data_IF_901148522649
#
_entry.id   IF_901148522649
#
_cell.length_a   1.000
_cell.length_b   1.000
_cell.length_c   1.000
_cell.angle_alpha   90.00
_cell.angle_beta   90.00
_cell.angle_gamma   90.00
#
_symmetry.space_group_name_H-M   'P 1'
#
loop_
_entity.id
_entity.type
_entity.pdbx_description
1 polymer ?
#
# COMPACT_ATOMS: atom_id res chain seq x y z
N UNK A 1 5.86 -6.29 9.50
CA UNK A 1 5.04 -5.48 8.40
C UNK A 1 4.29 -3.97 9.10
N UNK A 2 3.41 -4.28 10.50
CA UNK A 2 3.23 -3.31 11.22
C UNK A 2 4.03 -2.15 11.51
N UNK A 3 5.23 -2.64 11.76
CA UNK A 3 6.53 -1.71 12.15
C UNK A 3 7.43 -0.88 11.22
N UNK A 4 7.50 -1.12 10.07
CA UNK A 4 7.76 -0.79 8.54
C UNK A 4 6.24 0.62 8.32
N UNK A 5 4.91 0.12 8.37
CA UNK A 5 4.17 1.42 7.99
C UNK A 5 4.12 2.17 9.01
N UNK A 6 4.31 1.83 10.74
CA UNK A 6 4.12 2.66 11.26
C UNK A 6 5.57 3.74 11.02
N UNK A 7 6.75 3.57 10.67
CA UNK A 7 8.04 3.90 10.75
C UNK A 7 7.39 5.28 9.56
N UNK A 8 6.77 4.64 8.14
CA UNK A 8 6.42 5.09 7.24
C UNK A 8 5.26 6.48 7.22
N UNK A 9 4.45 6.27 8.05
CA UNK A 9 3.31 7.17 8.68
C UNK A 9 4.13 8.31 9.36
N UNK A 10 5.27 7.78 10.38
CA UNK A 10 5.70 9.10 10.87
C UNK A 10 6.80 9.68 10.30
N UNK A 11 7.18 9.37 9.36
CA UNK A 11 7.98 9.82 8.54
C UNK A 11 7.25 11.05 8.19
N UNK A 12 6.05 10.65 7.21
CA UNK A 12 5.28 11.21 6.77
C UNK A 12 4.47 12.63 7.60
N UNK A 13 4.16 12.39 8.52
CA UNK A 13 4.14 13.50 9.82
C UNK A 13 5.11 14.43 10.14
N UNK A 14 6.32 13.72 10.41
CA UNK A 14 7.53 14.50 10.74
C UNK A 14 7.96 15.69 8.78
N UNK A 15 7.56 14.96 8.09
CA UNK A 15 7.62 15.86 6.49
C UNK A 15 6.65 16.99 6.34
N UNK A 16 5.58 16.47 7.38
CA UNK A 16 4.35 17.30 7.42
C UNK A 16 4.24 18.82 7.97
N UNK A 17 5.12 18.54 9.15
CA UNK A 17 5.57 19.51 10.04
C UNK A 17 6.40 20.69 9.58
N UNK A 18 7.90 19.42 9.47
CA UNK A 18 8.97 20.78 8.87
C UNK A 18 8.33 21.57 7.28
N UNK A 19 7.16 21.19 7.00
CA UNK A 19 6.81 21.82 5.48
C UNK A 19 5.58 22.29 5.53
N UNK A 20 4.96 22.73 7.04
CA UNK A 20 4.15 23.35 7.11
C UNK A 20 2.53 22.85 6.02
N UNK A 21 2.55 21.03 5.91
CA UNK A 21 1.67 20.65 5.28
C UNK A 21 0.22 20.49 5.97
N UNK A 22 -0.84 20.99 5.67
CA UNK A 22 -1.71 20.72 6.28
C UNK A 22 -2.90 18.84 6.23
N UNK A 23 -2.41 18.96 4.52
CA UNK A 23 -2.70 17.64 4.40
C UNK A 23 -2.29 17.21 3.44
N UNK A 24 -2.05 15.41 3.25
CA UNK A 24 -1.09 14.36 2.41
C UNK A 24 -2.20 13.43 2.04
N UNK A 25 -2.48 14.02 0.45
CA UNK A 25 -3.67 12.79 -0.40
C UNK A 25 -2.46 12.29 -1.12
N UNK A 26 -2.84 10.51 -1.46
CA UNK A 26 -2.15 9.95 -2.49
C UNK A 26 -2.42 10.61 -3.92
N UNK A 27 -1.61 10.49 -5.18
CA UNK A 27 -2.34 10.90 -6.19
C UNK A 27 -2.98 9.74 -6.89
N UNK A 28 -4.18 10.24 -7.64
CA UNK A 28 -5.16 8.68 -7.96
C UNK A 28 -3.75 7.96 -9.10
N UNK A 29 -3.29 7.96 -10.16
CA UNK A 29 -2.73 7.25 -10.71
C UNK A 29 -1.94 6.43 -10.24
N UNK A 30 -1.07 7.23 -9.29
CA UNK A 30 -0.16 6.18 -8.18
C UNK A 30 -0.76 5.09 -7.26
N UNK A 31 -2.05 5.13 -6.90
CA UNK A 31 -2.66 4.23 -6.38
C UNK A 31 -3.26 3.41 -7.21
N UNK A 32 -3.68 3.81 -8.30
CA UNK A 32 -4.58 2.95 -9.18
C UNK A 32 -3.21 1.87 -9.89
N UNK A 33 -2.29 2.54 -10.27
CA UNK A 33 -1.37 1.50 -10.36
C UNK A 33 -0.47 0.78 -10.00
N UNK A 34 -0.02 0.62 -8.34
CA UNK A 34 -0.16 0.44 -7.54
C UNK A 34 -1.17 -0.74 -6.93
N UNK A 35 -2.12 -0.86 -7.12
CA UNK A 35 -3.41 -1.52 -7.14
C UNK A 35 -3.55 -2.50 -8.28
N UNK A 36 -3.41 -2.20 -9.30
CA UNK A 36 -3.58 -3.39 -10.74
C UNK A 36 -2.68 -3.93 -10.12
N UNK A 37 -1.11 -3.50 -10.23
CA UNK A 37 0.28 -4.27 -10.23
C UNK A 37 -0.32 -5.25 -9.30
N UNK A 38 -0.63 -5.03 -7.87
CA UNK A 38 -1.11 -5.70 -6.00
C UNK A 38 -1.98 -6.87 -7.27
N UNK A 39 -2.92 -6.31 -7.35
CA UNK A 39 -3.94 -7.55 -7.41
C UNK A 39 -3.50 -8.43 -9.14
N UNK A 40 -2.56 -8.09 -9.73
CA UNK A 40 -2.00 -9.19 -10.84
C UNK A 40 -1.02 -10.08 -10.54
N UNK A 41 -0.47 -9.30 -9.44
CA UNK A 41 0.58 -10.71 -8.27
C UNK A 41 -0.78 -11.30 -7.55
N UNK A 42 -1.44 -11.49 -6.82
CA UNK A 42 -2.43 -12.04 -5.97
C UNK A 42 -2.93 -13.25 -6.74
N UNK A 43 -3.72 -12.68 -7.66
CA UNK A 43 -4.15 -13.99 -8.96
C UNK A 43 -2.86 -14.66 -9.25
N UNK A 44 -2.26 -14.52 -9.15
CA UNK A 44 -0.80 -15.79 -9.42
C UNK A 44 -0.88 -16.63 -7.80
N UNK A 45 -1.22 -16.22 -6.31
CA UNK A 45 -0.46 -16.90 -5.68
C UNK A 45 -2.00 -18.10 -5.12
N UNK A 46 -1.61 -19.02 -4.20
CA UNK A 46 -2.71 -19.89 -3.53
C UNK A 46 -3.90 -19.47 -3.12
N UNK A 47 -3.91 -17.91 -2.66
CA UNK A 47 -5.18 -17.12 -2.40
C UNK A 47 -5.81 -16.76 -2.74
N UNK A 48 -5.54 -16.65 -4.26
CA UNK A 48 -6.69 -16.67 -5.68
C UNK A 48 -6.92 -17.68 -6.48
N UNK A 49 -6.04 -18.51 -6.26
CA UNK A 49 -6.00 -20.11 -7.09
C UNK A 49 -6.49 -20.70 -6.52
N UNK A 50 -7.39 -21.94 -7.45
CA UNK A 50 -8.44 -23.22 -6.65
C UNK A 50 -9.43 -22.89 -6.01
N UNK A 51 -10.08 -21.66 -6.63
CA UNK A 51 -12.14 -21.77 -6.56
C UNK A 51 -12.43 -21.87 -5.29
N UNK A 52 -11.52 -22.18 -4.42
CA UNK A 52 -11.71 -21.63 -2.69
C UNK A 52 -12.43 -20.55 -2.30
N UNK A 53 -13.65 -19.94 -2.21
CA UNK A 53 -13.71 -18.75 -1.56
C UNK A 53 -13.33 -18.45 0.10
N UNK A 54 -12.11 -17.60 0.51
CA UNK A 54 -11.81 -16.99 1.66
C UNK A 54 -12.09 -15.65 2.19
N UNK A 55 -12.10 -16.32 3.65
CA UNK A 55 -12.39 -14.56 4.06
C UNK A 55 -11.49 -13.54 3.65
N UNK A 56 -10.40 -13.69 3.05
CA UNK A 56 -9.75 -12.99 2.32
C UNK A 56 -10.23 -12.11 1.24
N UNK A 57 -11.49 -12.81 0.57
CA UNK A 57 -11.78 -12.18 -0.80
C UNK A 57 -13.33 -11.15 -0.56
N UNK A 58 -13.33 -9.96 -1.20
CA UNK A 58 -14.49 -9.38 -1.45
C UNK A 58 -15.43 -9.88 -1.97
N UNK A 59 -16.85 -9.42 -2.12
CA UNK A 59 -18.26 -10.26 -2.92
C UNK A 59 -17.61 -9.90 -4.70
N UNK A 60 -16.45 -9.68 -4.50
CA UNK A 60 -16.15 -9.60 -6.27
C UNK A 60 -14.92 -10.38 -6.13
N UNK A 61 -14.68 -11.45 -5.69
CA UNK A 61 -13.23 -11.88 -5.85
C UNK A 61 -11.75 -11.75 -5.27
N UNK A 62 -11.96 -10.15 -4.82
CA UNK A 62 -10.90 -9.52 -4.82
C UNK A 62 -10.14 -9.97 -3.33
N UNK A 63 -8.98 -9.98 -3.10
CA UNK A 63 -8.30 -9.99 -2.10
C UNK A 63 -7.61 -8.27 -2.09
N UNK A 64 -8.28 -8.08 -0.97
CA UNK A 64 -7.70 -6.60 -0.45
C UNK A 64 -7.30 -6.49 0.63
N UNK A 65 -6.81 -7.88 1.39
CA UNK A 65 -6.39 -8.33 2.53
C UNK A 65 -4.91 -8.84 2.92
N UNK A 66 -4.64 -9.05 2.05
CA UNK A 66 -2.88 -9.73 1.74
C UNK A 66 -2.27 -8.78 0.76
N UNK A 67 -0.75 -9.07 1.32
CA UNK A 67 0.02 -8.75 0.29
C UNK A 67 0.73 -10.01 0.00
N UNK A 68 0.99 -9.85 -1.64
CA UNK A 68 1.37 -11.47 -2.28
C UNK A 68 2.54 -11.75 -2.19
N UNK A 69 3.82 -10.97 -1.91
CA UNK A 69 5.45 -10.71 -2.04
C UNK A 69 6.03 -11.55 -0.64
N UNK A 70 7.12 -11.00 -0.51
CA UNK A 70 7.72 -11.75 0.55
C UNK A 70 8.22 -10.51 1.49
N UNK A 71 7.78 -10.91 2.85
CA UNK A 71 7.69 -9.34 3.80
C UNK A 71 8.82 -8.48 3.56
N UNK A 72 9.96 -8.85 3.13
CA UNK A 72 10.92 -7.83 3.30
C UNK A 72 10.87 -7.13 1.77
N UNK A 73 10.61 -7.11 1.05
CA UNK A 73 10.08 -6.47 -0.26
C UNK A 73 9.23 -5.20 0.49
N UNK A 74 8.15 -5.56 1.28
CA UNK A 74 7.14 -4.94 1.65
C UNK A 74 7.58 -3.84 2.60
N UNK A 75 8.88 -4.55 3.75
CA UNK A 75 9.40 -3.43 4.19
C UNK A 75 10.49 -2.37 3.42
N UNK A 76 11.01 -2.51 2.62
CA UNK A 76 11.81 -2.03 1.63
C UNK A 76 11.36 -0.95 0.47
N UNK A 77 9.55 -1.30 0.49
CA UNK A 77 9.00 -0.58 -0.15
C UNK A 77 8.38 0.63 0.62
N UNK A 78 8.49 0.04 2.21
CA UNK A 78 8.25 1.73 3.22
C UNK A 78 9.42 2.13 3.96
N UNK A 79 10.60 1.60 3.01
CA UNK A 79 11.69 2.19 4.23
C UNK A 79 11.65 3.69 4.29
N UNK A 80 11.03 4.32 3.02
CA UNK A 80 11.26 6.02 3.20
C UNK A 80 10.27 6.67 3.04
N UNK A 81 9.40 7.40 3.43
CA UNK A 81 8.26 8.35 2.59
C UNK A 81 9.29 9.00 1.72
N UNK A 82 7.96 8.94 0.38
CA UNK A 82 8.16 8.77 -1.30
C UNK A 82 6.99 10.44 -1.07
N UNK A 83 7.55 10.93 -0.35
CA UNK A 83 6.38 12.16 -0.98
C UNK A 83 6.22 12.77 -2.30
N UNK A 84 6.88 12.26 -3.19
CA UNK A 84 6.18 12.29 -4.37
C UNK A 84 5.01 11.96 -5.22
N UNK A 85 5.05 10.96 -4.45
CA UNK A 85 3.38 10.07 -5.00
C UNK A 85 2.46 10.77 -3.94
N UNK A 86 2.59 12.46 -3.78
CA UNK A 86 1.49 12.59 -2.59
C UNK A 86 0.74 14.37 -3.39
N UNK A 87 0.02 14.62 -3.14
CA UNK A 87 -0.52 16.42 -3.12
C UNK A 87 -0.44 16.38 -2.33
N UNK A 88 0.27 17.48 -1.67
CA UNK A 88 0.64 18.17 -0.62
C UNK A 88 -0.55 19.60 -0.64
N UNK A 89 -0.95 19.72 1.04
CA UNK A 89 -1.47 20.96 0.49
C UNK A 89 -1.32 21.80 2.02
N UNK A 90 -1.30 23.14 1.76
CA UNK A 90 -0.63 23.95 3.22
C UNK A 90 -2.33 24.51 3.56
#
# INVERSE_FOLDING_TARGET
MIEAQINYIAEAFLYMNQNHIRSIEIKQDVHEKFNENLQLKLKKTVWQKGGCHSWYQDAKGNNTSLWPDFTWIYILLLKNFDYENYICRT
#
